data_IF_690260558602
#
_entry.id   IF_690260558602
#
_cell.length_a   1.000
_cell.length_b   1.000
_cell.length_c   1.000
_cell.angle_alpha   90.00
_cell.angle_beta   90.00
_cell.angle_gamma   90.00
#
_symmetry.space_group_name_H-M   'P 1'
#
loop_
_entity.id
_entity.type
_entity.pdbx_description
1 polymer ?
#
# COMPACT_ATOMS: atom_id res chain seq x y z
N UNK A 1 -6.11 32.24 -19.72
CA UNK A 1 -6.95 30.92 -20.26
C UNK A 1 -6.27 29.81 -20.52
N UNK A 2 -6.11 28.73 -19.37
CA UNK A 2 -5.31 27.20 -19.51
C UNK A 2 -5.78 26.90 -20.61
N UNK A 3 -4.96 26.17 -21.30
CA UNK A 3 -5.05 25.70 -22.72
C UNK A 3 -5.59 23.97 -21.92
N UNK A 4 -6.57 23.96 -21.68
CA UNK A 4 -7.42 22.37 -21.22
C UNK A 4 -7.38 21.32 -22.68
N UNK A 5 -5.46 21.03 -22.72
CA UNK A 5 -5.05 20.17 -23.66
C UNK A 5 -5.63 18.78 -23.01
N UNK A 6 -6.53 18.13 -23.81
CA UNK A 6 -7.12 17.06 -23.45
C UNK A 6 -6.00 15.78 -23.57
N UNK A 7 -5.63 15.39 -22.97
CA UNK A 7 -4.19 14.47 -22.90
C UNK A 7 -5.23 13.02 -23.58
N UNK A 8 -4.85 12.32 -24.52
CA UNK A 8 -5.04 10.87 -24.52
C UNK A 8 -4.75 10.11 -23.52
N UNK A 9 -5.40 9.11 -22.64
CA UNK A 9 -5.05 8.08 -21.93
C UNK A 9 -4.17 7.27 -22.55
N UNK A 10 -3.07 6.35 -21.94
CA UNK A 10 -2.44 5.46 -22.84
C UNK A 10 -2.46 4.55 -21.44
N UNK A 11 -1.71 3.07 -22.22
CA UNK A 11 -2.00 1.58 -21.25
C UNK A 11 -1.14 0.81 -21.94
N UNK A 12 -0.56 -0.11 -21.09
CA UNK A 12 0.68 -1.00 -21.53
C UNK A 12 0.36 -2.30 -20.74
N UNK A 13 0.01 -3.30 -20.63
CA UNK A 13 -0.63 -4.20 -20.04
C UNK A 13 -0.05 -5.46 -20.85
N UNK A 14 0.74 -6.41 -20.24
CA UNK A 14 1.59 -7.69 -20.45
C UNK A 14 0.41 -8.78 -19.45
N UNK A 15 0.32 -9.96 -20.10
CA UNK A 15 -0.36 -11.28 -19.88
C UNK A 15 0.93 -12.62 -19.62
N UNK A 16 1.10 -13.14 -18.96
CA UNK A 16 2.46 -13.71 -19.18
C UNK A 16 3.35 -14.10 -20.11
N UNK A 17 3.79 -12.67 -19.50
CA UNK A 17 5.29 -11.92 -20.27
C UNK A 17 4.80 -11.37 -21.97
N UNK A 18 3.80 -11.44 -22.46
CA UNK A 18 3.12 -10.97 -23.92
C UNK A 18 2.23 -9.81 -23.52
N UNK A 19 2.98 -8.82 -24.49
CA UNK A 19 1.54 -7.69 -24.45
C UNK A 19 0.01 -8.46 -25.13
N UNK A 20 -0.80 -7.83 -24.26
CA UNK A 20 -2.23 -7.77 -24.65
C UNK A 20 -2.71 -6.63 -25.47
N UNK A 21 -2.19 -5.64 -25.20
CA UNK A 21 -2.57 -3.92 -25.67
C UNK A 21 -3.71 -3.94 -26.73
N UNK A 22 -3.69 -4.80 -28.20
CA UNK A 22 -4.06 -4.76 -28.97
C UNK A 22 -5.36 -5.78 -29.37
N UNK A 23 -5.01 -6.55 -28.72
CA UNK A 23 -6.36 -7.66 -28.41
C UNK A 23 -7.33 -7.31 -27.42
N UNK A 24 -7.03 -6.73 -25.98
CA UNK A 24 -7.84 -6.01 -25.16
C UNK A 24 -8.70 -4.43 -25.64
N UNK A 25 -8.51 -3.80 -26.77
CA UNK A 25 -8.22 -2.66 -26.98
C UNK A 25 -9.44 -2.39 -27.15
N UNK A 26 -10.27 -2.94 -28.17
CA UNK A 26 -11.67 -2.93 -28.18
C UNK A 26 -12.81 -3.27 -27.03
N UNK A 27 -12.18 -3.84 -25.95
CA UNK A 27 -13.02 -4.34 -25.02
C UNK A 27 -12.68 -4.00 -23.91
N UNK A 28 -11.83 -3.47 -23.58
CA UNK A 28 -10.95 -2.73 -22.50
C UNK A 28 -12.18 -1.57 -21.77
N UNK A 29 -12.73 -1.89 -20.47
CA UNK A 29 -13.91 -0.81 -20.20
C UNK A 29 -13.19 -0.38 -18.77
N UNK A 30 -12.11 -0.65 -17.87
CA UNK A 30 -11.82 -0.27 -17.02
C UNK A 30 -10.13 -0.76 -16.50
N UNK A 31 -9.25 0.00 -16.27
CA UNK A 31 -8.13 -0.79 -15.23
C UNK A 31 -8.36 0.42 -14.08
N UNK A 32 -8.09 -0.43 -12.96
CA UNK A 32 -7.72 0.26 -12.18
C UNK A 32 -6.73 -0.55 -10.88
N UNK A 33 -5.42 0.20 -10.44
CA UNK A 33 -4.58 0.06 -9.53
C UNK A 33 -4.33 0.76 -7.91
N UNK A 34 -4.72 0.39 -7.24
CA UNK A 34 -4.32 0.44 -5.95
C UNK A 34 -2.91 -0.02 -5.18
N UNK A 35 -2.51 0.95 -4.74
CA UNK A 35 -1.30 0.95 -4.11
C UNK A 35 -1.59 1.34 -2.61
N UNK A 36 -1.33 0.70 -1.53
CA UNK A 36 -1.41 1.26 -0.16
C UNK A 36 -0.49 1.52 0.70
N UNK A 37 -0.16 2.18 0.98
CA UNK A 37 1.20 2.43 2.16
C UNK A 37 1.25 1.06 3.45
N UNK A 38 0.13 0.96 3.69
CA UNK A 38 -0.42 -0.15 4.50
C UNK A 38 -0.45 -1.22 4.57
N UNK A 39 -1.21 -1.45 3.66
CA UNK A 39 -1.81 -2.92 2.87
C UNK A 39 -0.44 -3.87 2.92
N UNK A 40 -0.81 -4.84 2.56
CA UNK A 40 0.19 -6.61 2.26
C UNK A 40 0.15 -6.47 1.33
N UNK A 41 -0.42 -6.43 0.11
CA UNK A 41 -0.02 -5.91 -1.43
C UNK A 41 -0.61 -4.58 -1.88
N UNK A 42 -0.37 -4.96 -2.86
CA UNK A 42 -0.74 -3.84 -4.23
C UNK A 42 -1.90 -4.62 -5.01
N UNK A 43 -2.96 -4.14 -5.23
CA UNK A 43 -3.72 -4.52 -6.32
C UNK A 43 -3.91 -4.03 -7.62
N UNK A 44 -4.65 -4.79 -8.35
CA UNK A 44 -4.98 -4.37 -9.26
C UNK A 44 -6.09 -5.15 -9.92
N UNK A 45 -7.62 -4.60 -10.72
CA UNK A 45 -8.53 -4.75 -11.57
C UNK A 45 -8.54 -4.51 -13.12
N UNK A 46 -8.59 -5.43 -13.82
CA UNK A 46 -8.56 -5.26 -15.34
C UNK A 46 -10.05 -6.02 -15.41
N UNK A 47 -11.39 -4.76 -16.10
CA UNK A 47 -12.06 -4.89 -16.57
C UNK A 47 -12.48 -5.36 -18.34
N UNK A 48 -13.23 -6.12 -18.58
CA UNK A 48 -13.24 -6.12 -20.07
C UNK A 48 -14.73 -6.57 -20.63
N UNK A 49 -15.49 -6.34 -21.44
CA UNK A 49 -16.15 -6.73 -22.30
C UNK A 49 -15.42 -7.87 -23.19
N UNK A 50 -16.85 -9.05 -22.49
CA UNK A 50 -16.41 -10.41 -23.29
C UNK A 50 -17.28 -10.77 -24.52
N UNK A 51 -17.67 -10.13 -24.98
CA UNK A 51 -18.74 -10.31 -26.23
C UNK A 51 -18.05 -9.98 -27.25
N UNK A 52 -17.72 -11.03 -28.76
CA UNK A 52 -17.39 -10.98 -29.96
C UNK A 52 -18.55 -10.26 -30.49
N UNK A 53 -18.52 -8.83 -31.28
CA UNK A 53 -19.54 -8.04 -31.48
C UNK A 53 -20.01 -8.58 -33.20
N UNK A 54 -21.30 -8.78 -33.46
CA UNK A 54 -21.99 -9.16 -34.70
C UNK A 54 -22.24 -11.04 -34.65
N UNK A 55 -21.89 -11.06 -33.48
CA UNK A 55 -22.32 -13.24 -32.99
C UNK A 55 -23.46 -13.19 -32.03
N UNK A 56 -24.02 -14.39 -33.10
CA UNK A 56 -25.68 -14.37 -32.72
C UNK A 56 -26.21 -16.13 -32.40
N UNK A 57 -25.76 -16.74 -30.92
CA UNK A 57 -25.76 -16.06 -29.72
C UNK A 57 -24.66 -15.67 -29.53
N UNK A 58 -24.35 -14.46 -28.41
CA UNK A 58 -23.34 -13.48 -28.08
C UNK A 58 -22.11 -14.85 -27.24
N UNK A 59 -21.01 -14.82 -28.18
CA UNK A 59 -20.25 -15.44 -27.86
C UNK A 59 -19.02 -14.66 -27.17
N UNK A 60 -17.97 -15.72 -25.83
CA UNK A 60 -16.99 -15.02 -25.38
C UNK A 60 -15.61 -14.63 -26.09
N UNK A 61 -15.26 -13.75 -25.95
CA UNK A 61 -13.58 -13.33 -26.44
C UNK A 61 -12.63 -13.74 -26.37
N UNK A 62 -12.49 -13.67 -24.49
CA UNK A 62 -11.70 -14.09 -24.28
C UNK A 62 -11.45 -15.75 -23.44
N UNK A 63 -10.27 -16.90 -22.91
CA UNK A 63 -9.87 -17.22 -21.98
C UNK A 63 -10.11 -16.69 -20.95
N UNK A 64 -10.35 -17.26 -19.24
CA UNK A 64 -9.95 -16.83 -18.37
C UNK A 64 -8.32 -16.78 -18.49
N UNK A 65 -7.63 -16.18 -17.53
CA UNK A 65 -6.25 -16.30 -17.53
C UNK A 65 -6.02 -17.23 -15.95
N UNK A 66 -5.34 -18.37 -16.40
CA UNK A 66 -4.88 -18.79 -15.04
C UNK A 66 -4.40 -18.18 -13.79
N UNK A 67 -5.25 -18.39 -12.76
CA UNK A 67 -3.90 -17.53 -11.10
C UNK A 67 -2.50 -17.95 -11.55
N UNK A 68 -1.82 -17.18 -11.08
CA UNK A 68 -0.35 -16.50 -10.90
C UNK A 68 0.09 -16.80 -12.31
N UNK A 69 -0.38 -16.05 -13.14
CA UNK A 69 0.16 -15.54 -14.71
C UNK A 69 0.24 -13.98 -14.56
N UNK A 70 1.50 -13.94 -14.22
CA UNK A 70 2.81 -12.66 -14.29
C UNK A 70 2.05 -11.68 -14.84
N UNK A 71 1.93 -10.41 -14.19
CA UNK A 71 0.94 -9.37 -15.23
C UNK A 71 1.74 -7.98 -14.83
N UNK A 72 2.08 -6.75 -15.89
CA UNK A 72 2.35 -5.98 -15.60
C UNK A 72 1.60 -4.62 -16.13
N UNK A 73 1.12 -3.42 -15.66
CA UNK A 73 0.41 -2.73 -15.78
C UNK A 73 1.35 -1.37 -15.76
N UNK A 74 1.27 -0.36 -17.60
CA UNK A 74 2.02 0.35 -16.90
C UNK A 74 0.49 1.69 -18.02
N UNK A 75 0.33 2.79 -16.97
CA UNK A 75 -0.84 3.58 -17.03
C UNK A 75 0.06 5.11 -17.72
N UNK A 76 -0.79 6.12 -18.57
CA UNK A 76 -0.45 7.53 -18.54
C UNK A 76 -1.37 7.82 -19.42
N UNK A 77 -0.72 9.17 -20.43
CA UNK A 77 -1.07 10.20 -21.48
C UNK A 77 -0.66 11.03 -21.81
N UNK A 78 -0.78 10.95 -23.63
CA UNK A 78 0.16 11.94 -24.10
C UNK A 78 0.64 13.13 -23.43
N UNK A 79 1.50 13.79 -24.23
CA UNK A 79 2.47 13.37 -25.06
C UNK A 79 3.32 12.26 -23.33
N UNK A 80 3.05 12.43 -22.39
CA UNK A 80 4.01 11.95 -21.51
C UNK A 80 4.64 9.86 -21.77
N UNK A 81 3.35 9.82 -22.30
CA UNK A 81 3.79 8.11 -22.15
C UNK A 81 3.18 7.13 -21.13
N UNK A 82 3.49 5.93 -21.27
CA UNK A 82 3.55 5.22 -20.16
C UNK A 82 4.51 5.01 -18.79
N UNK A 83 4.06 5.18 -17.72
CA UNK A 83 4.60 4.59 -16.60
C UNK A 83 4.45 3.57 -15.79
N UNK A 84 5.22 2.49 -15.41
CA UNK A 84 4.70 0.97 -15.08
C UNK A 84 4.70 1.29 -13.43
N UNK A 85 3.15 0.96 -13.37
CA UNK A 85 2.25 1.30 -11.87
C UNK A 85 2.23 0.22 -11.02
N UNK A 86 1.96 -1.09 -12.32
CA UNK A 86 1.36 -2.69 -11.04
C UNK A 86 2.54 -3.65 -11.75
N UNK A 87 3.34 -4.51 -10.80
CA UNK A 87 3.65 -5.79 -11.47
C UNK A 87 3.14 -6.99 -10.43
N UNK A 88 2.75 -7.76 -10.91
CA UNK A 88 2.31 -8.74 -9.93
C UNK A 88 2.03 -10.35 -10.50
N UNK A 89 0.64 -10.96 -9.79
CA UNK A 89 0.18 -12.10 -10.85
C UNK A 89 -1.56 -12.53 -10.85
N UNK A 90 -2.47 -13.17 -11.66
CA UNK A 90 -3.63 -12.40 -11.70
C UNK A 90 -3.95 -13.92 -10.21
N UNK A 91 -4.93 -13.18 -9.24
CA UNK A 91 -5.01 -13.97 -8.47
C UNK A 91 -6.28 -14.85 -8.56
N UNK A 92 -7.48 -14.16 -9.47
CA UNK A 92 -8.94 -14.66 -9.77
C UNK A 92 -8.86 -14.12 -11.17
N UNK A 93 -9.74 -14.58 -11.71
CA UNK A 93 -10.11 -14.24 -13.08
C UNK A 93 -11.68 -14.85 -13.07
N UNK A 94 -12.96 -14.01 -13.16
CA UNK A 94 -14.33 -13.97 -13.20
C UNK A 94 -15.06 -13.72 -14.33
N UNK A 95 -15.84 -14.66 -15.15
CA UNK A 95 -16.82 -13.91 -15.99
C UNK A 95 -18.06 -13.94 -15.58
N UNK A 96 -18.88 -12.81 -15.85
CA UNK A 96 -20.04 -12.12 -15.21
C UNK A 96 -20.83 -12.13 -16.72
N UNK A 97 -22.07 -12.29 -16.34
CA UNK A 97 -22.95 -11.81 -17.38
C UNK A 97 -24.11 -11.79 -17.20
N UNK A 98 -25.41 -11.21 -17.52
CA UNK A 98 -26.83 -10.95 -17.17
C UNK A 98 -27.82 -10.53 -18.53
N UNK A 99 -29.07 -11.10 -18.38
CA UNK A 99 -29.88 -11.13 -19.52
C UNK A 99 -29.57 -9.27 -20.12
N UNK A 100 -29.07 -8.51 -19.54
CA UNK A 100 -29.60 -6.94 -19.54
C UNK A 100 -28.12 -6.06 -19.90
N UNK A 101 -27.23 -6.79 -18.86
CA UNK A 101 -25.78 -6.15 -18.96
C UNK A 101 -24.73 -6.59 -19.98
N UNK A 102 -25.10 -7.49 -20.59
CA UNK A 102 -24.12 -8.33 -21.41
C UNK A 102 -22.56 -9.12 -20.67
N UNK A 103 -21.81 -9.54 -21.07
CA UNK A 103 -20.87 -10.38 -20.62
C UNK A 103 -19.72 -9.43 -20.62
N UNK A 104 -19.10 -9.95 -19.28
CA UNK A 104 -17.45 -9.27 -19.10
C UNK A 104 -16.84 -10.24 -18.21
N UNK A 105 -15.38 -9.82 -17.97
CA UNK A 105 -14.48 -10.48 -17.98
C UNK A 105 -13.72 -9.92 -16.44
N UNK A 106 -14.09 -10.21 -15.11
CA UNK A 106 -13.01 -8.99 -14.51
C UNK A 106 -12.04 -9.27 -14.01
N UNK A 107 -10.62 -9.32 -13.85
CA UNK A 107 -9.24 -10.35 -13.58
C UNK A 107 -8.85 -9.34 -12.69
N UNK A 108 -8.52 -9.61 -11.41
CA UNK A 108 -7.87 -9.38 -10.13
C UNK A 108 -6.59 -9.52 -9.80
N UNK A 109 -5.95 -8.75 -10.12
CA UNK A 109 -4.33 -9.27 -9.49
C UNK A 109 -4.07 -8.86 -8.28
N UNK A 110 -2.63 -9.17 -7.92
CA UNK A 110 -1.80 -8.59 -6.50
C UNK A 110 -0.30 -8.84 -6.71
N UNK A 111 0.19 -8.45 -6.37
CA UNK A 111 1.61 -8.17 -6.00
C UNK A 111 2.33 -9.05 -5.63
N UNK A 112 1.40 -9.85 -4.78
CA UNK A 112 2.08 -10.69 -3.88
C UNK A 112 1.96 -12.08 -5.15
N UNK A 113 3.16 -13.10 -4.75
CA UNK A 113 2.78 -14.50 -5.22
C UNK A 113 2.29 -15.28 -4.35
N UNK A 114 0.76 -15.84 -4.63
CA UNK A 114 0.50 -16.07 -3.54
C UNK A 114 0.63 -17.59 -3.85
N UNK A 115 1.29 -18.33 -5.07
CA UNK A 115 1.90 -19.54 -4.73
C UNK A 115 2.64 -19.77 -4.18
N UNK A 116 3.88 -18.79 -3.64
CA UNK A 116 5.10 -18.91 -3.13
C UNK A 116 5.14 -19.92 -2.23
N UNK A 117 6.25 -20.12 -1.75
CA UNK A 117 6.98 -20.58 -0.12
C UNK A 117 6.77 -19.95 0.74
N UNK A 118 6.84 -18.67 0.20
CA UNK A 118 6.98 -17.77 1.18
C UNK A 118 5.39 -17.28 1.92
N UNK A 119 4.24 -18.09 1.90
CA UNK A 119 3.23 -18.30 2.34
C UNK A 119 3.30 -19.25 3.04
N UNK A 120 4.05 -20.23 2.86
CA UNK A 120 3.77 -21.57 4.24
C UNK A 120 4.58 -21.07 5.48
N UNK A 121 3.57 -21.70 6.43
CA UNK A 121 4.45 -21.55 7.72
C UNK A 121 5.62 -22.23 8.17
N UNK A 122 6.44 -21.39 9.00
CA UNK A 122 8.02 -22.26 9.22
C UNK A 122 7.59 -21.98 11.07
N UNK A 123 8.74 -22.75 11.55
CA UNK A 123 9.20 -22.30 13.37
C UNK A 123 10.70 -21.85 12.73
N UNK A 124 11.03 -20.81 13.61
CA UNK A 124 12.65 -20.39 13.41
C UNK A 124 12.90 -19.52 14.60
N UNK A 125 13.98 -19.56 14.85
CA UNK A 125 14.91 -18.44 15.74
C UNK A 125 16.11 -17.80 15.48
N UNK A 126 16.39 -16.45 15.93
CA UNK A 126 17.44 -16.25 16.06
C UNK A 126 17.36 -15.58 17.45
N UNK A 127 18.91 -15.67 18.01
CA UNK A 127 19.17 -15.37 19.76
C UNK A 127 20.02 -14.32 19.10
N UNK A 128 19.95 -12.85 19.77
CA UNK A 128 21.22 -11.98 19.76
C UNK A 128 20.89 -10.50 18.62
N UNK A 129 20.28 -11.21 17.74
CA UNK A 129 20.26 -10.20 16.31
C UNK A 129 19.90 -8.99 15.84
N UNK A 130 20.11 -8.63 15.50
CA UNK A 130 19.98 -7.20 14.60
C UNK A 130 18.77 -7.63 13.90
N UNK A 131 17.50 -6.64 13.67
CA UNK A 131 16.56 -6.39 12.65
C UNK A 131 16.91 -7.57 11.10
N UNK A 132 17.92 -7.01 10.91
CA UNK A 132 18.47 -6.90 9.80
C UNK A 132 19.17 -8.67 9.43
N UNK A 133 19.71 -8.69 10.31
CA UNK A 133 20.17 -10.11 10.27
C UNK A 133 18.98 -11.56 10.32
N UNK A 134 17.91 -11.19 11.52
CA UNK A 134 16.38 -12.03 11.20
C UNK A 134 15.95 -11.54 10.13
N UNK A 135 15.84 -10.69 9.89
CA UNK A 135 14.85 -10.76 8.31
C UNK A 135 15.61 -11.30 7.16
N UNK A 136 16.88 -11.35 6.91
CA UNK A 136 17.55 -11.73 6.05
C UNK A 136 17.94 -13.14 6.22
N UNK A 137 17.51 -14.06 7.39
CA UNK A 137 17.43 -15.44 7.89
C UNK A 137 16.16 -15.94 7.56
N UNK A 138 15.08 -15.58 8.22
CA UNK A 138 13.63 -15.52 8.19
C UNK A 138 13.30 -15.38 6.66
N UNK A 139 13.67 -14.54 5.82
CA UNK A 139 13.27 -14.14 4.36
C UNK A 139 13.61 -15.81 3.83
N UNK A 140 14.90 -15.75 3.91
CA UNK A 140 15.88 -17.25 2.67
C UNK A 140 15.05 -18.20 2.96
N UNK A 141 14.29 -18.08 4.48
CA UNK A 141 13.96 -19.55 4.86
C UNK A 141 12.68 -19.92 4.21
N UNK A 142 11.86 -18.77 3.89
CA UNK A 142 10.47 -18.50 3.51
C UNK A 142 10.64 -18.20 1.68
N UNK A 143 11.69 -18.45 1.37
CA UNK A 143 12.47 -18.22 -0.43
C UNK A 143 12.07 -16.70 -0.73
N UNK A 144 12.12 -15.77 -0.08
CA UNK A 144 12.33 -13.87 -0.03
C UNK A 144 13.34 -13.42 0.54
N UNK A 145 13.71 -12.45 -0.47
CA UNK A 145 14.90 -11.60 0.09
C UNK A 145 14.32 -10.21 0.82
N UNK A 146 14.51 -10.28 2.21
CA UNK A 146 13.84 -9.38 3.02
C UNK A 146 14.94 -9.04 3.30
N UNK A 147 15.10 -7.09 2.89
CA UNK A 147 15.98 -6.31 3.04
C UNK A 147 15.05 -5.31 4.15
N UNK A 148 15.73 -4.41 5.15
CA UNK A 148 15.38 -4.10 6.11
C UNK A 148 16.29 -2.47 6.06
N UNK A 149 15.63 -1.12 5.91
CA UNK A 149 16.02 0.10 5.63
C UNK A 149 16.87 0.43 7.15
N UNK A 150 17.97 1.04 7.00
CA UNK A 150 18.87 1.62 7.89
C UNK A 150 18.32 1.64 9.14
N UNK A 151 17.34 2.69 9.16
CA UNK A 151 16.96 3.27 10.26
C UNK A 151 15.90 2.30 11.07
N UNK A 152 15.83 0.87 10.86
CA UNK A 152 14.75 -0.02 11.25
C UNK A 152 16.29 -1.11 11.65
N UNK A 153 17.24 -1.34 10.97
CA UNK A 153 18.10 -2.33 10.61
C UNK A 153 18.88 -2.44 12.14
N UNK A 154 19.15 -1.24 12.47
CA UNK A 154 20.58 -1.49 13.94
C UNK A 154 19.29 -2.22 14.87
N UNK A 155 18.10 -2.39 14.74
CA UNK A 155 17.19 -2.53 16.48
C UNK A 155 17.60 -3.82 16.47
N UNK A 156 18.24 -4.26 17.91
CA UNK A 156 18.55 -5.63 18.30
C UNK A 156 17.47 -6.39 19.38
N UNK A 157 17.35 -7.62 19.35
CA UNK A 157 16.33 -7.86 20.20
C UNK A 157 17.18 -9.39 20.82
N UNK A 158 16.84 -9.83 22.07
CA UNK A 158 17.10 -11.31 22.51
C UNK A 158 17.16 -12.45 21.98
N UNK A 159 15.87 -12.21 21.14
CA UNK A 159 15.14 -12.98 20.72
C UNK A 159 14.20 -12.63 19.41
N UNK A 160 14.49 -13.12 18.45
CA UNK A 160 13.59 -12.90 17.21
C UNK A 160 12.90 -14.81 16.82
N UNK A 161 11.74 -14.47 16.71
CA UNK A 161 11.13 -16.01 16.85
C UNK A 161 9.96 -15.73 15.30
N UNK A 162 9.80 -16.63 14.67
CA UNK A 162 8.50 -16.53 13.35
C UNK A 162 8.44 -18.17 13.78
N UNK A 163 7.31 -18.46 14.78
CA UNK A 163 6.58 -19.56 15.57
C UNK A 163 5.28 -19.70 14.27
N UNK A 164 5.01 -20.63 13.60
CA UNK A 164 3.98 -21.10 13.08
C UNK A 164 3.79 -20.08 11.68
N UNK A 165 4.51 -19.34 11.80
CA UNK A 165 4.13 -18.26 10.47
C UNK A 165 4.87 -17.99 9.28
N UNK A 166 4.50 -17.33 8.16
CA UNK A 166 4.93 -17.37 7.38
C UNK A 166 5.88 -16.03 6.90
N UNK A 167 6.83 -16.21 6.33
CA UNK A 167 8.05 -15.22 6.09
C UNK A 167 7.21 -13.94 5.57
N UNK A 168 6.34 -13.78 5.00
CA UNK A 168 5.42 -12.69 4.73
C UNK A 168 5.07 -12.45 6.08
N UNK A 169 4.24 -13.22 7.15
CA UNK A 169 3.12 -12.47 7.70
C UNK A 169 4.23 -12.13 9.18
N UNK A 170 5.74 -12.70 9.29
CA UNK A 170 6.35 -12.49 9.76
C UNK A 170 7.15 -10.72 10.13
N UNK A 171 7.46 -11.21 8.63
CA UNK A 171 7.82 -9.33 8.29
C UNK A 171 6.41 -8.09 8.68
N UNK A 172 5.41 -8.64 8.01
CA UNK A 172 4.43 -7.73 8.64
C UNK A 172 4.14 -7.50 9.99
N UNK A 173 4.02 -8.67 10.67
CA UNK A 173 4.09 -8.47 12.60
C UNK A 173 4.66 -7.14 12.84
N UNK A 174 6.52 -7.57 12.81
CA UNK A 174 7.94 -7.28 12.74
C UNK A 174 7.83 -5.78 12.29
N UNK A 175 7.60 -5.70 11.45
CA UNK A 175 7.48 -4.36 10.47
C UNK A 175 6.09 -3.39 11.65
N UNK A 176 5.19 -3.65 11.90
CA UNK A 176 4.50 -2.94 12.71
C UNK A 176 4.74 -2.65 13.96
N UNK A 177 5.29 -3.66 14.66
CA UNK A 177 6.55 -3.39 16.47
C UNK A 177 7.13 -2.65 16.50
N UNK A 178 7.89 -2.57 15.25
CA UNK A 178 9.06 -1.38 14.58
C UNK A 178 8.37 -0.02 14.72
N UNK A 179 7.03 0.00 13.81
CA UNK A 179 7.23 1.46 13.52
C UNK A 179 7.45 1.68 12.35
N UNK A 180 7.39 0.31 11.67
CA UNK A 180 7.49 0.26 9.90
C UNK A 180 6.75 -0.49 9.21
N UNK A 181 7.08 -0.26 8.12
CA UNK A 181 6.08 -1.33 6.59
C UNK A 181 6.60 -2.07 6.01
N UNK A 182 5.96 -3.49 6.10
CA UNK A 182 6.49 -4.12 5.11
C UNK A 182 5.39 -4.52 3.78
N UNK A 183 6.56 -4.34 2.77
CA UNK A 183 6.16 -4.66 1.77
C UNK A 183 6.88 -6.00 0.57
N UNK A 184 6.24 -6.61 -0.05
CA UNK A 184 6.59 -7.48 -0.93
C UNK A 184 6.18 -7.46 -2.38
N UNK A 185 7.36 -7.45 -3.80
CA UNK A 185 6.99 -7.02 -4.57
C UNK A 185 7.88 -8.78 -5.58
N UNK A 186 7.00 -10.13 -5.77
CA UNK A 186 7.53 -10.93 -6.43
C UNK A 186 8.63 -11.61 -5.36
N UNK A 187 9.53 -11.87 -4.89
CA UNK A 187 10.41 -12.23 -4.14
C UNK A 187 11.09 -11.55 -3.28
N UNK A 188 10.99 -10.48 -3.16
CA UNK A 188 11.49 -8.90 -2.79
C UNK A 188 10.75 -8.50 -2.03
N UNK A 189 10.93 -8.79 -0.73
CA UNK A 189 10.56 -8.47 0.64
C UNK A 189 11.36 -6.76 1.59
N UNK A 190 10.61 -6.11 2.02
CA UNK A 190 11.56 -4.62 2.51
C UNK A 190 10.96 -4.09 3.75
N UNK A 191 11.52 -3.66 4.71
CA UNK A 191 10.93 -3.78 6.18
C UNK A 191 11.34 -2.08 5.78
N UNK A 192 10.26 -0.93 6.22
CA UNK A 192 11.02 0.54 6.20
C UNK A 192 10.13 1.60 6.86
N UNK A 193 10.79 2.68 7.23
CA UNK A 193 9.92 3.19 8.42
C UNK A 193 8.72 3.74 7.61
N UNK A 194 7.61 3.49 8.72
CA UNK A 194 6.42 4.27 8.09
C UNK A 194 6.54 5.83 7.98
N UNK A 195 5.88 6.53 7.24
CA UNK A 195 5.58 7.80 6.82
C UNK A 195 7.19 8.51 6.60
N UNK A 196 7.98 7.28 6.21
CA UNK A 196 9.19 8.26 6.03
C UNK A 196 9.44 8.66 4.46
N UNK A 197 8.33 8.73 3.60
CA UNK A 197 8.41 8.74 2.17
C UNK A 197 9.54 8.58 1.13
N UNK A 198 10.30 6.76 1.89
CA UNK A 198 10.66 6.21 1.12
C UNK A 198 10.18 4.76 0.17
N UNK A 199 10.53 4.75 -0.96
CA UNK A 199 10.50 3.73 -1.80
C UNK A 199 11.39 2.21 -1.49
N UNK A 200 10.47 1.26 -1.49
CA UNK A 200 11.35 -0.05 -1.68
C UNK A 200 12.42 0.04 -1.43
N UNK A 201 13.15 0.60 -2.42
CA UNK A 201 14.70 -0.12 -2.63
C UNK A 201 15.25 1.50 -1.58
N UNK A 202 14.78 2.49 -0.54
CA UNK A 202 15.16 3.17 0.18
C UNK A 202 15.41 4.40 -0.34
N UNK A 203 14.57 5.30 -1.62
CA UNK A 203 14.92 6.05 -2.26
C UNK A 203 13.79 7.41 -1.65
N UNK A 204 14.43 8.35 -1.46
CA UNK A 204 12.68 9.15 -1.48
C UNK A 204 11.74 9.24 -2.48
N UNK A 205 11.16 9.20 -1.68
CA UNK A 205 9.56 9.48 -2.98
C UNK A 205 9.45 10.79 -3.54
N UNK A 206 9.12 10.86 -4.83
CA UNK A 206 8.92 12.51 -5.20
C UNK A 206 7.82 12.68 -4.95
N UNK A 207 7.44 13.94 -4.56
CA UNK A 207 6.24 14.65 -3.95
C UNK A 207 5.41 14.97 -5.04
N UNK A 208 3.96 14.49 -4.58
CA UNK A 208 2.78 14.65 -5.57
C UNK A 208 2.28 16.41 -5.25
N UNK A 209 2.27 16.88 -6.25
CA UNK A 209 1.70 18.59 -6.51
C UNK A 209 -0.04 17.81 -6.47
N UNK A 210 -0.92 18.87 -5.88
CA UNK A 210 -2.23 18.72 -5.29
C UNK A 210 -2.62 20.37 -5.61
N UNK A 211 -2.75 20.95 -7.39
CA UNK A 211 -3.14 22.44 -6.70
C UNK A 211 -4.46 22.81 -7.70
N UNK A 212 -5.36 23.69 -6.82
CA UNK A 212 -7.02 23.75 -7.50
C UNK A 212 -6.20 24.46 -9.28
N UNK A 213 -7.29 24.60 -9.53
CA UNK A 213 -7.17 25.27 -10.92
C UNK A 213 -5.96 24.86 -12.01
N UNK A 214 -4.98 23.59 -11.40
CA UNK A 214 -4.20 23.42 -12.12
C UNK A 214 -4.78 21.54 -12.86
N UNK A 215 -4.74 20.96 -11.71
CA UNK A 215 -4.54 19.46 -11.75
C UNK A 215 -5.63 18.38 -11.08
N UNK A 216 -6.65 19.44 -9.92
CA UNK A 216 -7.63 18.94 -8.72
C UNK A 216 -8.93 18.81 -9.98
N UNK A 217 -9.21 17.62 -9.43
CA UNK A 217 -10.57 17.42 -10.33
C UNK A 217 -11.89 17.36 -9.27
N UNK A 218 -11.27 16.86 -8.03
CA UNK A 218 -12.71 17.23 -6.89
C UNK A 218 -11.67 16.44 -5.34
N UNK A 219 -12.02 16.91 -4.03
CA UNK A 219 -11.63 16.66 -3.05
C UNK A 219 -13.01 16.47 -2.19
N UNK A 220 -12.44 15.86 -1.04
CA UNK A 220 -13.08 15.75 0.14
C UNK A 220 -11.92 15.54 1.74
N UNK A 221 -11.66 16.57 2.36
CA UNK A 221 -10.76 16.82 3.27
C UNK A 221 -11.20 17.19 4.35
N UNK A 222 -11.21 16.91 5.35
CA UNK A 222 -11.48 17.31 6.48
C UNK A 222 -9.86 17.45 7.55
N UNK A 223 -9.66 18.91 7.97
CA UNK A 223 -8.65 19.22 8.75
C UNK A 223 -8.28 18.48 9.64
N UNK A 224 -9.23 18.13 10.87
CA UNK A 224 -9.28 16.94 11.71
C UNK A 224 -10.21 16.32 11.51
N UNK A 225 -9.93 15.20 12.64
CA UNK A 225 -10.66 13.60 12.28
C UNK A 225 -11.50 14.23 13.28
N UNK A 226 -12.97 13.50 13.39
CA UNK A 226 -13.66 13.65 14.34
C UNK A 226 -13.44 13.22 15.43
N UNK A 227 -12.28 12.14 15.53
CA UNK A 227 -11.92 11.32 16.88
C UNK A 227 -10.80 12.22 17.12
N UNK A 228 -10.49 12.25 18.49
CA UNK A 228 -8.95 13.38 19.09
C UNK A 228 -8.45 12.20 19.45
N UNK A 229 -6.93 11.68 18.77
CA UNK A 229 -5.85 10.90 19.55
C UNK A 229 -5.73 10.79 20.87
N UNK A 230 -5.14 9.91 21.78
CA UNK A 230 -5.26 9.75 23.04
C UNK A 230 -4.12 10.38 23.08
N UNK A 231 -4.22 11.11 24.69
CA UNK A 231 -2.97 12.39 25.17
C UNK A 231 -1.74 11.02 25.40
N UNK A 232 -1.78 9.71 26.01
CA UNK A 232 -0.77 8.79 26.05
C UNK A 232 -1.22 7.37 25.70
N UNK A 233 -0.29 6.48 25.40
CA UNK A 233 -0.03 5.21 25.13
C UNK A 233 0.81 4.56 25.91
N UNK A 234 0.43 3.47 26.46
CA UNK A 234 1.35 2.66 27.20
C UNK A 234 1.74 0.95 26.91
N UNK A 235 2.80 1.03 26.55
CA UNK A 235 3.15 -0.54 26.30
C UNK A 235 3.37 -1.13 28.02
N UNK A 236 3.28 -2.26 28.18
CA UNK A 236 3.44 -3.19 29.17
C UNK A 236 4.22 -4.33 28.94
N UNK A 237 4.93 -4.42 30.56
CA UNK A 237 6.46 -6.25 30.01
C UNK A 237 6.44 -6.36 31.61
N UNK A 238 6.37 -7.95 31.58
CA UNK A 238 6.80 -8.35 33.07
C UNK A 238 8.55 -8.33 33.12
N UNK A 239 8.78 -7.87 34.34
CA UNK A 239 10.20 -7.94 35.24
C UNK A 239 10.35 -9.27 35.93
N UNK A 240 10.97 -10.02 35.43
CA UNK A 240 11.34 -11.13 36.18
C UNK A 240 12.32 -10.65 37.23
N UNK A 241 12.98 -10.17 37.52
CA UNK A 241 13.50 -9.57 38.51
C UNK A 241 13.35 -8.91 39.52
N UNK A 242 11.99 -7.76 39.15
CA UNK A 242 10.99 -7.28 40.24
C UNK A 242 10.23 -8.13 40.42
N UNK A 243 9.77 -9.35 39.67
CA UNK A 243 8.40 -10.09 39.95
C UNK A 243 7.20 -9.36 39.73
N UNK A 244 6.99 -7.92 39.02
CA UNK A 244 6.12 -7.13 38.84
C UNK A 244 5.93 -6.81 37.31
N UNK A 245 4.63 -6.29 36.55
CA UNK A 245 4.40 -5.45 35.44
C UNK A 245 4.89 -4.32 35.48
N UNK A 246 5.28 -3.86 34.35
CA UNK A 246 6.00 -2.38 34.31
C UNK A 246 5.04 -2.02 33.07
N UNK A 247 5.02 -0.41 32.97
CA UNK A 247 4.59 -0.19 32.21
C UNK A 247 5.46 1.48 31.44
N UNK A 248 5.59 1.37 30.22
CA UNK A 248 5.99 2.27 29.32
C UNK A 248 5.41 3.21 28.32
N UNK A 249 5.09 4.43 29.42
CA UNK A 249 4.09 5.53 28.60
C UNK A 249 4.99 6.40 27.41
N UNK A 250 4.09 6.84 25.79
CA UNK A 250 4.62 8.22 25.50
C UNK A 250 3.56 8.68 25.49
N UNK A 251 3.76 9.77 25.42
CA UNK A 251 3.04 10.79 25.13
C UNK A 251 2.87 11.01 23.53
N UNK A 252 1.77 11.34 22.87
CA UNK A 252 0.87 11.37 21.62
C UNK A 252 0.86 12.79 21.18
N UNK A 253 1.98 13.17 20.18
CA UNK A 253 1.68 14.91 19.50
C UNK A 253 -0.07 15.21 19.36
N UNK A 254 -0.48 16.26 19.80
CA UNK A 254 -2.18 16.54 20.20
C UNK A 254 -2.37 16.16 20.38
N UNK A 255 -2.32 14.55 21.39
CA UNK A 255 -3.34 14.30 22.09
C UNK A 255 -4.13 15.25 23.15
N UNK A 256 -5.32 15.16 23.72
CA UNK A 256 -6.10 16.30 24.57
C UNK A 256 -6.70 15.23 25.50
N UNK A 257 -6.63 16.09 26.33
CA UNK A 257 -7.27 15.51 28.07
C UNK A 257 -6.28 14.60 28.85
N UNK A 258 -6.86 13.63 29.25
CA UNK A 258 -6.00 12.85 30.00
C UNK A 258 -6.43 10.98 29.90
N UNK A 259 -6.89 11.20 28.46
CA UNK A 259 -7.26 9.89 28.03
C UNK A 259 -6.20 8.80 27.68
N UNK A 260 -6.18 7.78 28.00
CA UNK A 260 -4.96 6.87 27.47
C UNK A 260 -5.69 5.49 26.83
N UNK A 261 -4.60 5.36 26.30
CA UNK A 261 -4.52 3.61 25.77
C UNK A 261 -3.56 3.04 25.98
N UNK A 262 -3.99 1.91 26.49
CA UNK A 262 -3.22 0.70 26.68
C UNK A 262 -2.83 -0.51 25.65
N UNK A 263 -2.13 -0.93 25.14
CA UNK A 263 -1.54 -1.85 24.38
C UNK A 263 -1.79 -3.43 24.88
N UNK A 264 -2.40 -4.12 24.25
CA UNK A 264 -3.35 -5.02 24.59
C UNK A 264 -2.75 -6.32 25.03
N UNK A 265 -1.90 -6.58 23.83
CA UNK A 265 -0.45 -7.79 24.36
C UNK A 265 0.68 -7.10 25.11
N UNK A 266 1.20 -7.79 26.29
CA UNK A 266 2.34 -7.43 27.05
C UNK A 266 3.66 -8.02 26.03
N UNK A 267 4.61 -7.12 25.94
CA UNK A 267 6.01 -7.54 25.27
C UNK A 267 6.69 -7.89 26.32
N UNK A 268 7.98 -8.59 25.24
CA UNK A 268 8.82 -8.99 26.16
C UNK A 268 9.80 -8.43 27.37
N UNK A 269 10.31 -7.10 27.12
CA UNK A 269 10.88 -5.93 27.60
C UNK A 269 10.33 -4.62 27.28
N UNK A 270 11.25 -3.69 28.19
CA UNK A 270 10.93 -2.16 28.15
C UNK A 270 11.34 -1.67 27.11
N UNK A 271 12.29 -1.98 26.30
CA UNK A 271 12.53 -1.44 24.73
C UNK A 271 10.91 -1.65 23.58
N UNK A 272 10.99 -3.43 23.29
CA UNK A 272 10.15 -3.84 22.90
C UNK A 272 8.61 -2.92 23.02
N UNK A 273 8.59 -2.73 24.77
CA UNK A 273 7.07 -2.19 24.97
C UNK A 273 6.55 -0.31 24.38
N UNK A 274 8.37 0.12 24.38
CA UNK A 274 8.67 1.40 24.35
C UNK A 274 8.47 1.65 22.64
N UNK A 275 9.07 0.71 21.69
CA UNK A 275 8.59 0.93 20.41
C UNK A 275 7.28 0.60 20.09
N UNK A 276 6.51 -0.55 20.22
CA UNK A 276 5.62 -1.12 20.22
C UNK A 276 4.10 0.88 20.58
N UNK A 277 4.94 0.89 21.90
CA UNK A 277 4.15 2.36 21.73
C UNK A 277 4.31 3.56 21.15
N UNK A 278 5.45 3.76 20.71
CA UNK A 278 5.52 4.80 19.43
C UNK A 278 5.15 4.60 18.56
N UNK A 279 5.00 3.18 18.37
CA UNK A 279 4.44 3.15 16.62
C UNK A 279 2.90 3.41 16.68
N UNK A 280 2.04 3.33 17.95
CA UNK A 280 0.69 3.24 18.03
C UNK A 280 0.79 4.79 18.48
N UNK A 281 1.21 5.42 18.78
CA UNK A 281 1.67 7.36 18.70
C UNK A 281 1.32 7.59 17.60
N UNK A 282 2.36 7.30 16.87
CA UNK A 282 2.47 7.92 15.51
C UNK A 282 1.08 7.22 14.54
N UNK A 283 0.73 6.25 14.88
CA UNK A 283 0.04 5.66 13.88
C UNK A 283 -1.59 6.66 14.50
N UNK A 284 -1.69 6.92 15.42
CA UNK A 284 -2.71 8.26 15.70
C UNK A 284 -2.30 9.74 15.45
N UNK A 285 -1.46 9.68 15.02
CA UNK A 285 -0.93 10.87 14.49
C UNK A 285 -1.40 11.19 13.53
N UNK A 286 -1.16 9.99 12.73
CA UNK A 286 -1.34 9.96 10.99
C UNK A 286 -3.13 10.13 10.93
N UNK A 287 -3.92 9.70 11.52
CA UNK A 287 -5.25 9.58 11.89
C UNK A 287 -5.43 10.86 11.89
N UNK A 288 -5.06 11.78 12.70
CA UNK A 288 -5.88 12.97 13.07
C UNK A 288 -6.57 13.72 11.78
N UNK A 289 -6.43 13.78 10.56
CA UNK A 289 -7.17 14.44 9.83
C UNK A 289 -6.49 14.02 7.97
N UNK A 290 -7.78 13.99 7.29
CA UNK A 290 -7.44 13.56 5.86
C UNK A 290 -8.50 14.10 5.23
N UNK A 291 -8.37 12.70 4.65
CA UNK A 291 -9.45 12.52 3.23
C UNK A 291 -9.53 12.16 1.63
N UNK A 292 -10.15 12.22 0.69
CA UNK A 292 -9.44 12.01 -0.85
C UNK A 292 -9.33 13.21 -1.36
N UNK A 293 -8.28 13.18 -2.50
CA UNK A 293 -8.45 14.19 -3.83
C UNK A 293 -8.31 13.02 -4.85
N UNK A 294 -8.78 13.66 -5.81
CA UNK A 294 -8.92 13.23 -7.27
C UNK A 294 -8.12 13.92 -8.06
N UNK A 295 -7.32 13.38 -9.11
CA UNK A 295 -6.51 14.68 -10.00
C UNK A 295 -6.49 14.14 -11.29
N UNK A 296 -5.51 14.84 -11.89
CA UNK A 296 -5.77 14.57 -13.76
C UNK A 296 -4.59 13.13 -13.38
N UNK A 297 -4.82 12.54 -14.25
CA UNK A 297 -3.91 10.99 -14.28
C UNK A 297 -2.66 11.40 -14.08
N UNK A 298 -1.32 10.80 -12.98
CA UNK A 298 -0.31 10.94 -12.69
C UNK A 298 -0.02 9.37 -12.39
N UNK A 299 0.61 8.91 -13.12
CA UNK A 299 1.44 7.34 -12.99
C UNK A 299 2.26 7.53 -11.61
N UNK A 300 3.41 8.39 -11.60
CA UNK A 300 4.69 8.50 -10.61
C UNK A 300 3.88 8.50 -9.74
N UNK A 301 2.50 9.01 -8.97
CA UNK A 301 2.37 8.93 -7.71
C UNK A 301 2.51 7.35 -7.15
N UNK A 302 2.57 7.49 -5.92
CA UNK A 302 2.88 6.26 -5.37
C UNK A 302 2.20 6.31 -3.68
N UNK A 303 1.86 5.54 -3.10
CA UNK A 303 1.66 5.70 -1.92
C UNK A 303 3.12 6.10 -0.83
N UNK A 304 2.51 6.40 0.31
CA UNK A 304 3.82 6.93 1.21
C UNK A 304 4.78 7.92 0.76
N UNK A 305 4.22 8.71 -0.50
CA UNK A 305 4.99 10.23 -1.19
C UNK A 305 4.25 11.00 -0.29
N UNK A 306 4.92 12.17 -0.01
CA UNK A 306 4.64 13.43 0.56
C UNK A 306 3.67 14.24 -0.25
N UNK A 307 2.27 14.66 0.03
CA UNK A 307 1.49 14.96 -0.56
C UNK A 307 1.61 16.59 -0.62
N UNK A 308 1.54 17.63 -1.33
CA UNK A 308 1.58 19.59 -1.26
C UNK A 308 0.19 19.51 -2.05
N UNK A 309 -0.74 20.43 -1.30
CA UNK A 309 -1.79 20.53 -1.40
C UNK A 309 -1.86 21.90 -1.03
N UNK A 310 -2.54 22.56 -2.27
CA UNK A 310 -2.50 24.16 -2.21
C UNK A 310 -3.62 24.97 -3.46
N UNK A 311 -4.10 25.73 -2.70
CA UNK A 311 -4.84 26.60 -3.37
C UNK A 311 -6.96 25.96 -3.02
N UNK A 312 -6.69 25.28 -2.47
CA UNK A 312 -8.38 24.51 -1.56
C UNK A 312 -9.03 25.36 -0.81
N UNK A 313 -8.34 25.29 0.32
CA UNK A 313 -8.51 25.56 1.45
C UNK A 313 -7.68 26.29 2.43
N UNK A 314 -7.59 27.73 2.97
CA UNK A 314 -6.56 27.85 3.68
C UNK A 314 -6.31 26.61 5.51
N UNK A 315 -7.11 26.06 5.48
CA UNK A 315 -7.21 25.33 7.26
C UNK A 315 -6.59 23.88 6.26
N UNK A 316 -6.82 23.82 4.74
CA UNK A 316 -6.46 22.02 4.54
C UNK A 316 -5.34 22.19 4.01
N UNK A 317 -4.74 23.31 3.04
CA UNK A 317 -3.74 23.95 2.46
C UNK A 317 -2.26 23.38 3.60
N UNK A 318 -1.65 21.99 2.84
CA UNK A 318 -0.24 21.78 3.66
C UNK A 318 0.12 20.21 3.19
N UNK A 319 1.05 19.96 3.30
CA UNK A 319 1.69 19.08 2.93
C UNK A 319 0.68 17.63 3.81
N UNK A 320 0.43 16.38 3.09
CA UNK A 320 -0.04 15.02 3.71
C UNK A 320 1.02 14.04 3.24
N UNK A 321 0.37 12.78 4.08
CA UNK A 321 1.26 11.77 2.97
C UNK A 321 0.26 11.24 2.37
N UNK A 322 0.38 10.06 1.47
CA UNK A 322 -0.55 9.80 0.24
C UNK A 322 -0.46 8.11 1.05
N UNK A 323 -1.80 8.00 1.92
CA UNK A 323 -2.13 6.83 2.52
C UNK A 323 -2.30 5.50 1.48
N UNK A 324 -2.91 5.91 0.58
CA UNK A 324 -3.78 4.97 -0.61
C UNK A 324 -3.48 5.98 -1.87
N UNK A 325 -2.79 5.11 -3.28
CA UNK A 325 -3.23 5.80 -4.47
C UNK A 325 -3.57 4.63 -5.32
N UNK A 326 -5.05 5.31 -5.82
CA UNK A 326 -5.95 4.45 -6.81
C UNK A 326 -5.28 5.34 -8.17
N UNK A 327 -4.75 4.52 -9.14
CA UNK A 327 -4.86 4.89 -10.84
C UNK A 327 -5.85 4.12 -11.14
N UNK A 328 -6.81 5.20 -12.05
CA UNK A 328 -8.14 4.44 -12.51
C UNK A 328 -8.04 4.48 -14.02
N UNK A 329 -7.91 3.77 -15.08
CA UNK A 329 -8.28 4.26 -16.53
C UNK A 329 -9.65 3.82 -17.16
N UNK A 330 -10.50 4.65 -17.13
CA UNK A 330 -11.84 4.17 -18.12
C UNK A 330 -12.23 4.91 -19.02
N UNK A 331 -13.15 4.21 -20.10
CA UNK A 331 -13.56 4.80 -21.42
C UNK A 331 -14.37 6.46 -21.08
N UNK A 332 -14.66 6.42 -20.06
CA UNK A 332 -15.80 7.80 -19.95
C UNK A 332 -14.45 9.20 -19.31
N UNK A 333 -13.93 8.30 -18.03
CA UNK A 333 -13.22 9.57 -17.20
C UNK A 333 -11.86 9.98 -17.69
N UNK A 334 -11.38 8.92 -18.70
CA UNK A 334 -10.14 8.84 -18.93
C UNK A 334 -8.71 8.26 -18.20
N UNK A 335 -7.54 9.15 -17.86
CA UNK A 335 -6.69 8.45 -16.78
C UNK A 335 -6.76 9.70 -15.22
N UNK A 336 -7.26 9.16 -14.76
CA UNK A 336 -6.95 9.78 -13.22
C UNK A 336 -6.39 9.11 -11.85
N UNK A 337 -6.04 10.03 -11.53
CA UNK A 337 -4.91 9.78 -9.78
C UNK A 337 -6.31 10.22 -8.42
N UNK A 338 -6.80 9.01 -8.03
CA UNK A 338 -7.41 9.03 -6.18
C UNK A 338 -6.65 9.09 -5.19
N UNK A 339 -6.09 10.01 -4.69
CA UNK A 339 -5.09 9.60 -3.69
C UNK A 339 -6.29 10.04 -1.97
N UNK A 340 -5.61 8.88 -0.95
CA UNK A 340 -6.34 9.05 0.44
C UNK A 340 -5.26 9.50 0.97
N UNK A 341 -5.13 10.96 1.54
CA UNK A 341 -4.85 11.60 2.56
C UNK A 341 -4.50 11.53 3.98
N UNK A 342 -3.36 11.38 4.42
CA UNK A 342 -3.27 11.21 6.13
C UNK A 342 -2.44 12.40 6.30
N UNK A 343 -2.23 12.90 7.51
CA UNK A 343 -1.20 13.77 8.31
C UNK A 343 -0.02 13.42 8.33
N UNK A 344 1.37 14.01 7.57
CA UNK A 344 2.14 13.38 7.81
C UNK A 344 2.55 12.80 9.69
N UNK A 345 3.16 11.74 9.89
CA UNK A 345 4.21 11.72 11.06
C UNK A 345 4.98 12.29 11.57
N UNK A 346 4.97 13.13 12.64
CA UNK A 346 5.81 13.82 13.06
C UNK A 346 7.00 13.33 13.62
#
# INVERSE_FOLDING_TARGET
MANLSWSRARYAITLGGASVDDRIAPYLMRVEVVLNEEADADTATILLSDTIPGTVPPMPAFALPPKGTPVTIALGAEPRGVTLVFTGFVETARSRGDRGGGRSIEIRCTSLDTTSDAKSPKTRHKDGASLKDAAADFGTAGGLTIEVHASLGSITRPYWAMDGESAIGWGQRVAREVGGLFKVVGTRGVIVSKGAGLSASGQALPPISVTYGVNVISWDLAPDAGRPPFAEVNGRWYDPAQAKWLEKTITVTGGTGSTRQSIRHSRADEAEAGDAATAEGKDQEHEKGGGTVEIDGLAGAQAGAPVIVSGLHPDIDRTYTAKSVTHALDRARGFVTRIELARPQG
#
